data_IF_937782481615
#
_entry.id   IF_937782481615
#
_cell.length_a   1.000
_cell.length_b   1.000
_cell.length_c   1.000
_cell.angle_alpha   90.00
_cell.angle_beta   90.00
_cell.angle_gamma   90.00
#
_symmetry.space_group_name_H-M   'P 1'
#
loop_
_entity.id
_entity.type
_entity.pdbx_description
1 polymer ?
#
# COMPACT_ATOMS: atom_id res chain seq x y z
N UNK A 1 -0.97 16.65 6.48
CA UNK A 1 0.67 15.45 6.70
C UNK A 1 -0.17 13.73 6.15
N UNK A 2 0.44 13.37 4.83
CA UNK A 2 0.00 12.60 3.99
C UNK A 2 0.23 11.34 4.43
N UNK A 3 0.36 10.52 5.63
CA UNK A 3 0.31 8.92 5.45
C UNK A 3 -0.26 8.31 4.66
N UNK A 4 -1.37 8.46 5.22
CA UNK A 4 -2.49 7.15 4.79
C UNK A 4 -2.81 7.17 3.38
N UNK A 5 -2.39 8.21 2.68
CA UNK A 5 -2.64 7.90 1.11
C UNK A 5 -1.31 7.23 0.60
N UNK A 6 -0.50 7.07 1.48
CA UNK A 6 0.98 6.76 1.45
C UNK A 6 0.40 5.01 1.15
N UNK A 7 0.00 4.61 2.56
CA UNK A 7 -0.59 3.22 2.85
C UNK A 7 -1.54 2.25 1.58
N UNK A 8 -2.40 2.86 1.96
CA UNK A 8 -3.51 2.73 1.23
C UNK A 8 -3.43 2.82 -0.56
N UNK A 9 -2.64 3.55 -1.20
CA UNK A 9 -2.41 3.96 -2.56
C UNK A 9 -1.46 3.01 -2.95
N UNK A 10 -0.28 2.78 -1.95
CA UNK A 10 0.83 1.59 -2.34
C UNK A 10 0.06 0.44 -2.65
N UNK A 11 -0.45 -0.10 -1.79
CA UNK A 11 -0.59 -1.46 -1.44
C UNK A 11 -1.70 -1.56 -2.92
N UNK A 12 -2.75 -0.35 -2.92
CA UNK A 12 -3.94 -0.86 -4.57
C UNK A 12 -3.22 -0.44 -5.84
N UNK A 13 -2.33 0.28 -5.69
CA UNK A 13 -1.34 0.32 -7.23
C UNK A 13 -0.25 -0.84 -7.27
N UNK A 14 0.56 -1.19 -6.39
CA UNK A 14 2.05 -2.67 -6.67
C UNK A 14 0.68 -3.86 -6.74
N UNK A 15 0.18 -3.72 -5.53
CA UNK A 15 -0.48 -5.26 -5.52
C UNK A 15 -1.80 -5.45 -6.03
N UNK A 16 -2.65 -4.40 -5.65
CA UNK A 16 -4.25 -4.60 -6.64
C UNK A 16 -3.64 -4.38 -8.14
N UNK A 17 -3.19 -3.15 -8.63
CA UNK A 17 -3.37 -2.87 -9.96
C UNK A 17 -2.67 -3.67 -10.97
N UNK A 18 -1.19 -4.18 -10.25
CA UNK A 18 -0.14 -4.53 -11.14
C UNK A 18 -0.09 -6.00 -11.13
N UNK A 19 -0.49 -6.74 -9.99
CA UNK A 19 -0.84 -8.22 -9.59
C UNK A 19 -2.52 -8.59 -9.57
N UNK A 20 -3.26 -8.15 -9.12
CA UNK A 20 -4.19 -8.62 -8.90
C UNK A 20 -5.79 -8.37 -10.04
N UNK A 21 -4.83 -7.39 -10.93
CA UNK A 21 -5.78 -7.04 -12.09
C UNK A 21 -6.97 -5.85 -11.52
N UNK A 22 -7.22 -5.42 -9.98
CA UNK A 22 -8.39 -4.62 -9.49
C UNK A 22 -8.66 -3.50 -10.14
N UNK A 23 -7.90 -3.06 -11.49
CA UNK A 23 -8.27 -1.83 -12.26
C UNK A 23 -8.08 -0.57 -11.29
N UNK A 24 -7.04 -0.09 -10.05
CA UNK A 24 -7.07 0.47 -9.53
C UNK A 24 -6.11 1.57 -10.29
N UNK A 25 -6.59 2.93 -10.38
CA UNK A 25 -5.63 4.28 -10.66
C UNK A 25 -5.67 4.57 -9.96
N UNK A 26 -3.97 4.97 -10.19
CA UNK A 26 -3.63 5.62 -8.85
C UNK A 26 -3.56 7.28 -9.36
N UNK A 27 -4.38 8.43 -8.60
CA UNK A 27 -4.48 10.07 -8.73
C UNK A 27 -3.34 10.24 -7.31
N UNK A 28 -1.93 10.34 -7.45
CA UNK A 28 -1.04 10.87 -6.67
C UNK A 28 -1.57 12.21 -6.01
N UNK A 29 -1.65 13.04 -6.79
CA UNK A 29 -1.91 14.70 -6.92
C UNK A 29 -3.04 14.59 -5.96
N UNK A 30 -4.30 14.04 -6.47
CA UNK A 30 -5.29 14.24 -5.22
C UNK A 30 -5.35 13.51 -4.31
N UNK A 31 -4.28 12.52 -3.75
CA UNK A 31 -4.21 11.42 -2.76
C UNK A 31 -3.38 12.65 -1.98
N UNK A 32 -2.14 13.59 -2.01
CA UNK A 32 -1.52 14.46 -1.68
C UNK A 32 -2.96 15.79 -0.95
N UNK A 33 -3.62 16.62 -2.25
CA UNK A 33 -4.14 17.99 -1.99
C UNK A 33 -5.71 17.72 -2.43
N UNK A 34 -6.38 16.76 -1.92
CA UNK A 34 -7.56 16.50 -1.52
C UNK A 34 -7.66 17.75 -0.71
N UNK A 35 -8.73 18.94 -1.02
CA UNK A 35 -9.75 19.60 0.01
C UNK A 35 -10.46 19.09 0.71
N UNK A 36 -10.88 17.95 0.29
CA UNK A 36 -11.74 17.27 1.11
C UNK A 36 -11.33 15.99 1.94
N UNK A 37 -10.58 15.85 2.20
CA UNK A 37 -10.08 14.38 3.02
C UNK A 37 -10.90 13.44 3.55
N UNK A 38 -10.74 12.22 3.24
CA UNK A 38 -11.83 10.85 3.98
C UNK A 38 -11.89 11.52 5.31
N UNK A 39 -13.08 11.40 5.94
CA UNK A 39 -13.21 10.70 6.96
C UNK A 39 -12.29 10.12 7.99
N UNK A 40 -12.13 9.82 9.36
CA UNK A 40 -11.34 8.78 9.71
C UNK A 40 -11.51 7.09 9.33
N UNK A 41 -12.32 7.09 9.79
CA UNK A 41 -13.57 6.03 9.25
C UNK A 41 -13.70 5.20 8.21
N UNK A 42 -13.58 6.28 7.02
CA UNK A 42 -13.70 6.27 5.58
C UNK A 42 -12.45 5.29 5.08
N UNK A 43 -11.18 6.33 5.82
CA UNK A 43 -9.81 6.01 5.94
C UNK A 43 -9.36 4.79 6.08
N UNK A 44 -9.87 4.29 7.43
CA UNK A 44 -9.82 3.18 8.11
C UNK A 44 -10.24 1.99 7.32
N UNK A 45 -11.49 1.88 6.71
CA UNK A 45 -12.26 0.80 5.87
C UNK A 45 -11.33 0.68 4.56
N UNK A 46 -11.12 2.11 3.74
CA UNK A 46 -9.99 1.54 2.61
C UNK A 46 -8.90 1.10 2.49
N UNK A 47 -7.96 1.54 4.03
CA UNK A 47 -6.91 0.84 4.61
C UNK A 47 -7.18 -0.71 4.59
N UNK A 48 -8.54 -1.21 5.50
CA UNK A 48 -8.60 -2.60 5.95
C UNK A 48 -8.87 -3.38 4.41
N UNK A 49 -9.70 -2.25 3.64
CA UNK A 49 -9.84 -3.34 1.95
C UNK A 49 -8.26 -3.23 0.77
N UNK A 50 -7.48 -2.54 1.27
CA UNK A 50 -6.27 -1.82 0.82
C UNK A 50 -5.25 -3.64 1.23
N UNK A 51 -5.56 -3.72 2.55
CA UNK A 51 -4.96 -5.02 3.15
C UNK A 51 -5.45 -6.44 2.84
N UNK A 52 -6.90 -6.40 2.59
CA UNK A 52 -7.41 -7.35 2.09
C UNK A 52 -7.61 -8.14 0.47
N UNK A 53 -7.01 -6.69 -0.12
CA UNK A 53 -6.51 -6.83 -1.59
C UNK A 53 -5.34 -7.24 -1.51
N UNK A 54 -3.86 -6.73 -1.04
CA UNK A 54 -2.78 -7.44 -1.10
C UNK A 54 -2.84 -8.81 -0.51
N UNK A 55 -3.51 -8.90 0.63
CA UNK A 55 -3.33 -10.21 0.79
C UNK A 55 -3.71 -11.57 0.01
N UNK A 56 -4.93 -11.35 -0.50
CA UNK A 56 -5.68 -12.15 -1.49
C UNK A 56 -4.68 -12.19 -2.96
N UNK A 57 -4.06 -11.41 -3.32
CA UNK A 57 -2.86 -10.97 -4.77
C UNK A 57 -2.01 -12.11 -4.03
N UNK A 58 -1.10 -11.98 -2.62
CA UNK A 58 -0.70 -12.58 -2.64
C UNK A 58 -0.97 -14.32 -2.59
N UNK A 59 -1.79 -14.78 -1.79
CA UNK A 59 -2.56 -15.81 -1.59
C UNK A 59 -2.54 -16.66 -3.18
N UNK A 60 -2.33 -15.61 -4.59
CA UNK A 60 -3.30 -15.87 -5.41
C UNK A 60 -2.05 -16.30 -6.34
N UNK A 61 -0.82 -16.37 -5.70
CA UNK A 61 0.37 -16.44 -6.83
C UNK A 61 0.97 -17.60 -6.29
N UNK A 62 1.30 -17.95 -7.48
CA UNK A 62 2.43 -19.44 -7.15
C UNK A 62 3.59 -19.30 -6.95
N UNK A 63 4.55 -20.15 -6.42
CA UNK A 63 5.86 -20.09 -6.44
C UNK A 63 6.26 -19.48 -7.52
N UNK A 64 6.32 -20.32 -8.51
CA UNK A 64 7.40 -19.51 -9.60
C UNK A 64 6.99 -18.16 -10.05
N UNK A 65 5.58 -17.98 -9.65
CA UNK A 65 5.42 -16.10 -9.84
C UNK A 65 5.97 -15.40 -9.17
N UNK A 66 5.71 -15.92 -7.69
CA UNK A 66 6.64 -15.20 -6.85
C UNK A 66 8.26 -14.72 -7.31
N UNK A 67 8.70 -15.59 -7.87
CA UNK A 67 10.51 -15.70 -8.22
C UNK A 67 10.31 -14.57 -9.52
N UNK A 68 9.20 -14.71 -10.49
CA UNK A 68 9.54 -13.35 -11.65
C UNK A 68 9.85 -12.41 -11.40
N UNK A 69 10.56 -11.95 -12.04
CA UNK A 69 11.01 -10.39 -12.06
C UNK A 69 9.31 -9.63 -11.93
N UNK A 70 9.31 -7.90 -10.95
CA UNK A 70 8.40 -7.57 -10.86
C UNK A 70 8.24 -6.65 -12.43
N UNK A 71 6.75 -5.99 -12.23
CA UNK A 71 6.57 -5.26 -13.02
C UNK A 71 7.31 -3.58 -13.06
N UNK A 72 7.54 -3.82 -11.85
CA UNK A 72 8.96 -2.63 -12.16
C UNK A 72 10.35 -2.85 -11.26
N UNK A 73 11.08 -2.77 -12.09
CA UNK A 73 12.43 -3.13 -11.83
C UNK A 73 13.38 -2.41 -10.85
N UNK A 74 12.48 -1.22 -10.09
CA UNK A 74 12.91 -0.42 -9.13
C UNK A 74 12.23 -1.16 -7.78
N UNK A 75 11.58 -2.08 -7.77
CA UNK A 75 11.20 -3.11 -6.99
C UNK A 75 12.21 -3.97 -6.03
N UNK A 76 12.80 -4.39 -7.13
CA UNK A 76 13.79 -5.45 -6.95
C UNK A 76 13.90 -6.86 -7.89
N UNK A 77 14.62 -7.73 -8.15
CA UNK A 77 14.97 -8.65 -8.53
C UNK A 77 13.26 -9.86 -8.84
N UNK A 78 12.75 -9.80 -7.80
CA UNK A 78 11.45 -10.90 -8.12
C UNK A 78 10.28 -10.24 -7.29
N UNK A 79 8.74 -10.98 -7.62
CA UNK A 79 7.58 -10.23 -7.25
C UNK A 79 7.63 -10.37 -5.49
N UNK A 80 8.73 -11.94 -4.76
CA UNK A 80 8.42 -11.75 -3.66
C UNK A 80 9.30 -10.84 -3.01
N UNK A 81 10.31 -10.62 -3.18
CA UNK A 81 11.38 -9.19 -2.81
C UNK A 81 10.79 -7.84 -2.94
N UNK A 82 10.07 -7.53 -4.32
CA UNK A 82 8.93 -6.51 -3.85
C UNK A 82 7.70 -6.02 -3.07
N UNK A 83 7.43 -7.43 -2.83
CA UNK A 83 6.53 -7.74 -1.95
C UNK A 83 6.66 -7.44 -0.59
N UNK A 84 7.69 -7.93 -0.09
CA UNK A 84 8.45 -8.15 0.97
C UNK A 84 9.01 -6.16 1.63
N UNK A 85 9.81 -5.51 0.38
CA UNK A 85 10.01 -4.45 0.36
C UNK A 85 8.52 -3.27 0.57
N UNK A 86 7.56 -3.45 0.22
CA UNK A 86 5.91 -2.77 0.22
C UNK A 86 5.84 -3.42 1.65
N UNK A 87 6.22 -4.13 2.17
CA UNK A 87 5.50 -4.59 4.09
C UNK A 87 6.09 -3.61 4.81
N UNK A 88 7.51 -3.93 4.24
CA UNK A 88 8.98 -3.48 5.33
C UNK A 88 8.41 -1.74 4.89
N UNK A 89 8.03 -0.90 4.21
CA UNK A 89 7.43 0.26 3.80
C UNK A 89 6.98 0.51 4.48
N UNK A 90 5.59 0.23 4.44
CA UNK A 90 4.27 -0.30 5.55
C UNK A 90 4.67 -0.09 6.91
N UNK A 91 5.39 -0.86 7.60
CA UNK A 91 5.86 -0.85 9.03
C UNK A 91 6.54 0.44 9.02
N UNK A 92 7.45 1.19 8.27
CA UNK A 92 8.00 2.86 8.74
C UNK A 92 6.76 3.13 8.51
N UNK A 93 5.63 3.46 7.86
CA UNK A 93 5.00 4.99 7.75
C UNK A 93 3.92 4.67 9.05
N UNK A 94 3.78 3.02 9.22
CA UNK A 94 2.78 2.56 10.64
C UNK A 94 3.70 3.20 11.89
N UNK A 95 5.18 3.16 11.62
CA UNK A 95 5.91 4.00 13.10
C UNK A 95 5.67 5.13 13.22
N UNK A 96 6.13 5.66 12.26
CA UNK A 96 5.92 7.46 12.10
C UNK A 96 4.48 7.40 12.48
N UNK A 97 3.35 7.31 11.90
CA UNK A 97 1.98 7.48 12.45
C UNK A 97 2.02 7.15 13.86
N UNK A 98 2.27 6.05 14.62
CA UNK A 98 2.43 5.49 15.91
C UNK A 98 3.20 7.02 17.09
N UNK A 99 4.29 6.85 16.06
CA UNK A 99 4.94 8.18 16.94
C UNK A 99 4.41 9.66 17.03
N UNK A 100 3.91 10.22 16.11
CA UNK A 100 3.37 11.56 16.13
C UNK A 100 2.00 10.96 16.72
N UNK A 101 1.49 10.12 16.32
CA UNK A 101 0.02 10.19 17.85
C UNK A 101 0.59 10.27 19.08
N UNK A 102 1.54 9.55 19.84
CA UNK A 102 2.03 9.77 20.77
C UNK A 102 2.50 11.32 21.32
N UNK A 103 2.95 11.57 20.52
CA UNK A 103 3.27 13.63 20.19
C UNK A 103 2.23 13.72 20.50
N UNK A 104 1.13 14.28 19.87
CA UNK A 104 0.16 14.92 19.97
C UNK A 104 -0.90 14.63 21.04
N UNK A 105 -1.19 13.47 21.51
CA UNK A 105 -1.91 13.15 22.36
C UNK A 105 -1.09 13.59 23.87
N UNK A 106 -0.58 14.28 24.24
CA UNK A 106 -0.08 14.71 24.92
C UNK A 106 -0.12 16.47 25.29
#
# INVERSE_FOLDING_TARGET
MTWHFLLTGNLNHFAGARLGNTGYVRDKPREFNDPNPPSKAEALARLDEAIAVYRRVIESLTYEQLLAAPVDEHLGTTIAGAMLRLVSHFAVHRGQISYIARLVSR
#
